data_IF_301978697406
#
_entry.id   IF_301978697406
#
_cell.length_a   1.000
_cell.length_b   1.000
_cell.length_c   1.000
_cell.angle_alpha   90.00
_cell.angle_beta   90.00
_cell.angle_gamma   90.00
#
_symmetry.space_group_name_H-M   'P 1'
#
loop_
_entity.id
_entity.type
_entity.pdbx_description
1 polymer ?
#
# COMPACT_ATOMS: atom_id res chain seq x y z
N UNK A 1 -68.40 15.58 -6.80
CA UNK A 1 -66.57 15.38 -6.45
C UNK A 1 -66.79 14.54 -5.26
N UNK A 2 -65.92 13.51 -5.35
CA UNK A 2 -65.51 12.69 -4.46
C UNK A 2 -64.04 13.03 -3.79
N UNK A 3 -64.11 13.68 -2.54
CA UNK A 3 -62.36 13.86 -2.16
C UNK A 3 -61.66 12.91 -1.26
N UNK A 4 -60.38 12.68 -2.13
CA UNK A 4 -59.64 11.46 -1.86
C UNK A 4 -58.84 11.83 -0.50
N UNK A 5 -58.89 10.60 0.39
CA UNK A 5 -58.11 11.17 1.74
C UNK A 5 -56.87 11.16 1.67
N UNK A 6 -56.16 12.41 2.25
CA UNK A 6 -54.89 12.32 2.88
C UNK A 6 -54.74 12.07 3.86
N UNK A 7 -53.04 11.33 3.53
CA UNK A 7 -52.37 10.57 4.77
C UNK A 7 -51.65 11.72 5.66
N UNK A 8 -51.61 11.70 7.01
CA UNK A 8 -51.00 12.71 7.46
C UNK A 8 -49.80 12.88 7.51
N UNK A 9 -49.09 12.31 7.07
CA UNK A 9 -47.03 11.94 6.58
C UNK A 9 -47.11 12.54 5.17
N UNK A 10 -47.72 13.67 4.79
CA UNK A 10 -47.48 14.26 3.84
C UNK A 10 -46.69 16.10 4.36
N UNK A 11 -45.80 16.01 4.79
CA UNK A 11 -44.66 17.39 4.99
C UNK A 11 -44.90 17.95 3.64
N UNK A 12 -45.11 19.49 3.63
CA UNK A 12 -44.86 19.62 2.40
C UNK A 12 -43.33 19.90 2.31
N UNK A 13 -42.84 20.04 1.17
CA UNK A 13 -41.25 20.00 0.93
C UNK A 13 -40.84 21.28 0.80
N UNK A 14 -39.80 21.39 2.00
CA UNK A 14 -38.86 22.84 2.27
C UNK A 14 -38.84 23.78 1.06
N UNK A 15 -38.53 24.86 1.71
CA UNK A 15 -38.30 25.78 0.14
C UNK A 15 -37.16 25.57 -0.54
N UNK A 16 -36.14 25.26 0.65
CA UNK A 16 -35.24 24.16 -0.54
C UNK A 16 -34.71 23.20 -1.40
N UNK A 17 -36.18 21.96 -0.94
CA UNK A 17 -36.44 21.03 -1.79
C UNK A 17 -36.92 21.37 -3.35
N UNK A 18 -38.16 22.72 -3.29
CA UNK A 18 -38.24 23.51 -4.33
C UNK A 18 -37.33 23.90 -5.40
N UNK A 19 -36.05 24.65 -4.69
CA UNK A 19 -35.23 25.45 -5.60
C UNK A 19 -34.55 23.79 -6.19
N UNK A 20 -34.43 22.69 -5.84
CA UNK A 20 -33.57 21.68 -6.06
C UNK A 20 -34.20 21.16 -7.23
N UNK A 21 -35.13 20.73 -7.41
CA UNK A 21 -36.11 19.98 -8.05
C UNK A 21 -35.67 20.67 -9.49
N UNK A 22 -35.27 21.54 -10.33
CA UNK A 22 -35.44 22.16 -11.71
C UNK A 22 -33.48 21.48 -11.73
N UNK A 23 -32.67 21.27 -10.55
CA UNK A 23 -31.42 20.93 -11.00
C UNK A 23 -30.97 19.70 -11.65
N UNK A 24 -31.85 18.81 -10.96
CA UNK A 24 -31.98 17.41 -10.75
C UNK A 24 -32.45 17.36 -12.19
N UNK A 25 -33.53 17.62 -12.67
CA UNK A 25 -34.12 17.74 -14.18
C UNK A 25 -33.40 18.33 -15.10
N UNK A 26 -32.49 18.98 -14.82
CA UNK A 26 -31.54 19.17 -15.91
C UNK A 26 -29.86 18.44 -16.28
N UNK A 27 -30.37 17.28 -15.18
CA UNK A 27 -28.72 16.88 -16.04
C UNK A 27 -29.69 15.69 -16.79
N UNK A 28 -30.92 15.24 -17.21
CA UNK A 28 -31.35 14.26 -18.04
C UNK A 28 -31.93 14.83 -19.19
N UNK A 29 -31.20 15.69 -20.28
CA UNK A 29 -30.88 15.72 -21.50
C UNK A 29 -29.85 15.79 -22.07
N UNK A 30 -28.45 15.26 -22.06
CA UNK A 30 -27.96 14.80 -23.06
C UNK A 30 -28.15 14.01 -23.93
N UNK A 31 -28.83 14.23 -25.09
CA UNK A 31 -29.03 14.15 -26.43
C UNK A 31 -28.33 12.91 -26.65
N UNK A 32 -28.68 11.65 -26.89
CA UNK A 32 -28.33 10.58 -27.82
C UNK A 32 -27.63 10.99 -29.56
N UNK A 33 -26.82 10.91 -29.26
CA UNK A 33 -26.20 10.58 -31.11
C UNK A 33 -25.08 9.58 -30.75
N UNK A 34 -25.39 8.97 -31.77
CA UNK A 34 -24.85 7.66 -32.15
C UNK A 34 -23.70 8.04 -32.85
N UNK A 35 -22.41 6.76 -32.94
CA UNK A 35 -21.51 7.38 -33.23
C UNK A 35 -21.40 6.84 -34.62
N UNK A 36 -20.10 7.46 -35.54
CA UNK A 36 -20.24 7.02 -36.63
C UNK A 36 -19.49 5.79 -37.39
N UNK A 37 -20.08 5.36 -38.44
CA UNK A 37 -20.32 4.13 -39.04
C UNK A 37 -19.00 3.55 -39.28
N UNK A 38 -17.65 3.74 -38.75
CA UNK A 38 -16.41 3.56 -39.39
C UNK A 38 -15.21 2.61 -38.73
N UNK A 39 -16.18 2.17 -37.52
CA UNK A 39 -15.10 1.55 -36.40
C UNK A 39 -14.79 0.08 -36.18
N UNK A 40 -15.33 -0.28 -36.88
CA UNK A 40 -15.08 -2.22 -37.22
C UNK A 40 -14.13 -2.22 -38.34
N UNK A 41 -13.52 -1.84 -38.86
CA UNK A 41 -12.18 -2.45 -39.70
C UNK A 41 -10.89 -2.60 -39.37
N UNK A 42 -10.55 -1.91 -38.12
CA UNK A 42 -9.56 -2.33 -37.06
C UNK A 42 -9.03 -3.25 -36.05
N UNK A 43 -10.42 -4.11 -36.24
CA UNK A 43 -10.34 -5.34 -34.56
C UNK A 43 -10.09 -6.41 -35.63
N UNK A 44 -9.76 -6.66 -36.66
CA UNK A 44 -9.24 -7.96 -37.28
C UNK A 44 -7.87 -7.71 -37.74
N UNK A 45 -7.25 -7.08 -37.76
CA UNK A 45 -6.02 -7.06 -38.07
C UNK A 45 -4.92 -7.35 -36.81
N UNK A 46 -5.08 -7.19 -35.60
CA UNK A 46 -4.77 -7.70 -34.33
C UNK A 46 -4.71 -8.96 -33.96
N UNK A 47 -5.69 -9.95 -34.04
CA UNK A 47 -6.04 -11.40 -33.59
C UNK A 47 -5.14 -12.11 -34.50
N UNK A 48 -4.29 -11.68 -35.39
CA UNK A 48 -3.09 -13.18 -36.32
C UNK A 48 -2.12 -12.39 -35.89
N UNK A 49 -1.22 -11.96 -35.12
CA UNK A 49 0.40 -12.11 -35.20
C UNK A 49 0.50 -12.60 -33.26
N UNK A 50 0.98 -13.61 -32.83
CA UNK A 50 0.99 -13.41 -31.47
C UNK A 50 1.20 -14.97 -30.75
N UNK A 51 1.17 -15.29 -31.61
CA UNK A 51 0.96 -17.09 -31.23
C UNK A 51 2.44 -17.34 -31.50
N UNK A 52 3.41 -18.35 -30.56
CA UNK A 52 4.74 -19.09 -29.97
C UNK A 52 5.79 -18.48 -29.72
N UNK A 53 6.22 -18.55 -28.40
CA UNK A 53 7.66 -18.66 -27.99
C UNK A 53 7.11 -18.77 -26.18
N UNK A 54 7.09 -20.36 -26.49
CA UNK A 54 7.28 -21.08 -25.20
C UNK A 54 8.90 -21.69 -25.05
N UNK A 55 9.51 -20.68 -24.14
CA UNK A 55 11.31 -21.25 -24.00
C UNK A 55 10.90 -22.38 -22.84
N UNK A 56 11.56 -23.30 -23.31
CA UNK A 56 11.53 -24.77 -22.72
C UNK A 56 13.48 -24.40 -22.99
N UNK A 57 13.91 -24.52 -21.41
CA UNK A 57 15.67 -24.49 -21.63
C UNK A 57 15.47 -25.89 -21.08
N UNK A 58 16.23 -26.76 -22.01
CA UNK A 58 16.78 -27.90 -21.98
C UNK A 58 18.06 -28.40 -22.19
N UNK A 59 19.10 -28.46 -21.16
CA UNK A 59 20.68 -29.19 -21.11
C UNK A 59 20.77 -29.94 -19.92
N UNK A 60 21.01 -31.08 -19.95
CA UNK A 60 22.01 -32.49 -19.53
C UNK A 60 21.42 -33.30 -18.72
N UNK A 61 21.91 -34.68 -19.61
CA UNK A 61 21.03 -35.77 -19.08
C UNK A 61 21.68 -36.25 -18.04
N UNK A 62 21.35 -37.54 -17.51
CA UNK A 62 21.01 -38.15 -16.41
C UNK A 62 22.38 -39.47 -15.63
N UNK A 63 22.64 -39.11 -14.51
CA UNK A 63 23.09 -39.89 -13.26
C UNK A 63 21.81 -40.79 -12.40
N UNK A 64 21.48 -41.91 -12.49
CA UNK A 64 20.61 -42.59 -11.53
C UNK A 64 21.34 -42.94 -10.23
N UNK A 65 21.09 -42.61 -9.06
CA UNK A 65 20.58 -43.39 -7.95
C UNK A 65 20.23 -43.05 -7.34
N UNK A 66 19.05 -43.38 -6.05
CA UNK A 66 17.89 -42.82 -5.45
C UNK A 66 18.66 -41.90 -4.21
N UNK A 67 18.56 -40.32 -4.16
CA UNK A 67 18.46 -40.21 -2.80
C UNK A 67 16.93 -39.66 -2.43
N UNK A 68 16.63 -40.40 -1.44
CA UNK A 68 15.38 -40.05 -1.04
C UNK A 68 15.08 -38.00 -0.92
N UNK A 69 14.56 -37.50 -2.20
CA UNK A 69 14.05 -35.77 -1.65
C UNK A 69 13.11 -35.66 -0.96
N UNK A 70 13.38 -35.70 0.35
CA UNK A 70 12.41 -34.93 1.41
C UNK A 70 12.06 -33.63 0.67
N UNK A 71 10.00 -33.83 0.59
CA UNK A 71 10.13 -32.10 1.03
C UNK A 71 9.17 -31.54 -0.24
N UNK A 72 8.36 -31.72 -1.04
CA UNK A 72 8.03 -30.99 -2.17
C UNK A 72 7.52 -29.70 -1.65
N UNK A 73 8.06 -28.11 -2.07
CA UNK A 73 8.06 -27.12 -2.25
C UNK A 73 6.38 -26.42 -2.34
N UNK A 74 5.64 -25.81 -1.57
CA UNK A 74 4.44 -25.50 -2.17
C UNK A 74 4.46 -25.05 -3.63
N UNK A 75 3.40 -25.18 -4.26
CA UNK A 75 3.22 -24.21 -5.45
C UNK A 75 2.34 -23.14 -5.28
N UNK A 76 3.44 -21.86 -5.40
CA UNK A 76 2.73 -20.84 -5.51
C UNK A 76 1.80 -20.66 -5.88
N UNK A 77 1.43 -21.14 -6.89
CA UNK A 77 -0.13 -21.05 -7.91
C UNK A 77 -1.79 -21.86 -7.24
N UNK A 78 -0.43 -23.13 -6.90
CA UNK A 78 -2.10 -23.43 -5.68
C UNK A 78 -2.06 -22.74 -4.53
N UNK A 79 -1.78 -21.97 -3.73
CA UNK A 79 -1.67 -20.99 -2.60
C UNK A 79 -2.30 -19.95 -3.19
N UNK A 80 -2.22 -19.53 -3.62
CA UNK A 80 -3.01 -18.46 -5.04
C UNK A 80 -4.56 -18.57 -5.17
N UNK A 81 -4.51 -19.83 -5.95
CA UNK A 81 -6.19 -20.26 -6.32
C UNK A 81 -6.79 -20.58 -4.74
N UNK A 82 -6.12 -20.93 -4.07
CA UNK A 82 -6.81 -21.56 -2.53
C UNK A 82 -7.39 -20.25 -1.63
N UNK A 83 -6.62 -19.48 -1.82
CA UNK A 83 -6.79 -18.10 -1.58
C UNK A 83 -7.80 -17.40 -1.88
N UNK A 84 -7.73 -17.37 -3.93
CA UNK A 84 -8.88 -16.99 -4.40
C UNK A 84 -10.52 -17.48 -4.44
N UNK A 85 -10.32 -18.92 -4.41
CA UNK A 85 -11.64 -19.48 -4.02
C UNK A 85 -12.35 -19.45 -2.96
N UNK A 86 -11.97 -18.87 -2.00
CA UNK A 86 -12.29 -19.08 -0.54
C UNK A 86 -12.93 -17.61 -0.35
N UNK A 87 -11.89 -16.60 -0.83
CA UNK A 87 -12.53 -15.47 -0.68
C UNK A 87 -13.97 -14.87 -1.83
N UNK A 88 -14.89 -14.34 -1.46
CA UNK A 88 -15.85 -13.67 -2.17
C UNK A 88 -15.19 -12.18 -2.67
N UNK A 89 -14.30 -12.38 -3.66
CA UNK A 89 -12.94 -11.72 -4.42
C UNK A 89 -14.21 -10.77 -5.86
N UNK A 90 -15.20 -10.45 -5.21
CA UNK A 90 -16.60 -10.37 -6.36
C UNK A 90 -16.15 -8.23 -6.84
N UNK A 91 -15.23 -7.92 -6.13
CA UNK A 91 -14.65 -6.45 -6.43
C UNK A 91 -14.15 -6.35 -8.18
N UNK A 92 -13.60 -7.63 -7.85
CA UNK A 92 -12.50 -7.69 -9.29
C UNK A 92 -13.55 -8.49 -10.40
N UNK A 93 -12.91 -7.79 -11.86
CA UNK A 93 -13.54 -8.39 -12.82
C UNK A 93 -12.83 -9.80 -13.45
N UNK A 94 -13.17 -10.80 -13.86
CA UNK A 94 -12.55 -12.21 -13.49
C UNK A 94 -11.24 -12.20 -14.76
N UNK A 95 -12.21 -11.39 -16.07
CA UNK A 95 -11.29 -11.47 -17.20
C UNK A 95 -10.03 -11.05 -16.96
N UNK A 96 -9.61 -10.24 -16.22
CA UNK A 96 -8.51 -9.13 -16.12
C UNK A 96 -7.45 -9.33 -14.79
N UNK A 97 -7.95 -10.41 -13.97
CA UNK A 97 -7.23 -10.26 -12.81
C UNK A 97 -5.42 -10.85 -12.34
N UNK A 98 -4.77 -10.51 -11.80
CA UNK A 98 -3.51 -11.16 -11.77
C UNK A 98 -3.29 -11.09 -10.31
N UNK A 99 -2.77 -12.48 -9.79
CA UNK A 99 -2.27 -12.40 -9.07
C UNK A 99 -0.75 -12.71 -8.22
N UNK A 100 -0.52 -11.96 -7.33
CA UNK A 100 0.65 -12.20 -6.58
C UNK A 100 0.87 -12.68 -5.20
N UNK A 101 2.15 -13.50 -4.97
CA UNK A 101 1.76 -14.20 -3.84
C UNK A 101 3.13 -13.18 -2.92
N UNK A 102 2.58 -12.28 -1.94
CA UNK A 102 3.90 -11.74 -0.98
C UNK A 102 4.53 -11.95 -0.18
N UNK A 103 3.92 -12.82 0.60
CA UNK A 103 4.76 -13.13 1.42
C UNK A 103 3.75 -14.83 1.90
N UNK A 104 5.01 -15.98 2.85
CA UNK A 104 4.62 -17.03 3.16
C UNK A 104 4.96 -17.06 4.56
N UNK A 105 4.38 -17.87 5.72
CA UNK A 105 4.90 -18.31 6.62
C UNK A 105 4.32 -20.04 6.80
N UNK A 106 5.60 -20.65 6.94
CA UNK A 106 5.06 -21.98 6.59
C UNK A 106 5.10 -22.02 8.34
N UNK A 107 4.34 -23.33 9.01
CA UNK A 107 4.08 -23.37 10.45
C UNK A 107 3.66 -24.91 10.92
N UNK A 108 3.62 -25.70 9.80
CA UNK A 108 4.12 -27.19 9.91
C UNK A 108 4.15 -27.48 8.78
N UNK A 109 4.43 -28.84 8.54
CA UNK A 109 4.90 -29.68 7.24
C UNK A 109 3.32 -29.52 6.05
N UNK A 110 2.33 -29.10 7.24
CA UNK A 110 0.85 -29.26 5.91
C UNK A 110 0.47 -27.85 6.19
N UNK A 111 0.23 -26.80 6.34
CA UNK A 111 -0.31 -25.49 7.12
C UNK A 111 0.60 -24.42 6.48
N UNK A 112 0.40 -23.29 5.88
CA UNK A 112 1.11 -22.10 5.83
C UNK A 112 -0.10 -20.72 6.03
N UNK A 113 0.55 -19.66 6.54
CA UNK A 113 -0.28 -18.59 6.59
C UNK A 113 0.66 -17.40 5.00
N UNK A 114 -0.73 -17.44 4.27
CA UNK A 114 -0.17 -16.83 3.20
C UNK A 114 -0.60 -15.39 2.78
N UNK A 115 0.06 -14.48 1.91
CA UNK A 115 -0.15 -13.17 2.07
C UNK A 115 -0.79 -13.18 0.02
N UNK A 116 -1.90 -12.78 0.20
CA UNK A 116 -2.62 -12.98 -1.46
C UNK A 116 -2.44 -11.55 -2.12
N UNK A 117 -1.84 -10.63 -3.43
CA UNK A 117 -2.03 -9.46 -3.72
C UNK A 117 -2.92 -9.98 -5.45
N UNK A 118 -4.03 -9.53 -5.58
CA UNK A 118 -4.73 -9.87 -6.68
C UNK A 118 -5.52 -8.21 -7.28
N UNK A 119 -5.47 -7.95 -8.09
CA UNK A 119 -4.84 -7.03 -8.90
C UNK A 119 -5.67 -6.84 -10.48
N UNK A 120 -6.08 -5.82 -10.82
CA UNK A 120 -6.81 -5.60 -12.03
C UNK A 120 -5.45 -4.46 -12.64
N UNK A 121 -5.93 -4.12 -14.03
CA UNK A 121 -5.56 -3.35 -14.98
C UNK A 121 -5.85 -2.10 -14.75
N UNK A 122 -7.15 -1.70 -13.73
CA UNK A 122 -7.59 -0.43 -13.22
C UNK A 122 -6.75 0.10 -12.23
N UNK A 123 -5.92 -0.31 -11.44
CA UNK A 123 -5.55 -0.47 -9.89
C UNK A 123 -6.32 -0.70 -8.94
N UNK A 124 -7.66 -1.42 -9.28
CA UNK A 124 -7.88 -2.23 -7.95
C UNK A 124 -7.56 -3.35 -7.57
N UNK A 125 -7.45 -2.96 -6.23
CA UNK A 125 -6.63 -4.37 -5.93
C UNK A 125 -7.39 -5.27 -4.76
N UNK A 126 -7.35 -7.05 -4.25
CA UNK A 126 -7.87 -7.02 -2.87
C UNK A 126 -5.93 -7.79 -1.94
N UNK A 127 -6.30 -7.26 -1.17
CA UNK A 127 -5.13 -8.51 -0.54
C UNK A 127 -5.97 -9.40 0.70
N UNK A 128 -5.19 -10.20 0.46
CA UNK A 128 -5.86 -11.85 1.03
C UNK A 128 -5.15 -12.16 1.85
N UNK A 129 -5.42 -12.40 3.28
CA UNK A 129 -4.92 -13.54 4.02
C UNK A 129 -5.69 -14.02 5.02
N UNK A 130 -4.48 -15.65 4.60
CA UNK A 130 -5.55 -16.84 4.62
C UNK A 130 -4.70 -18.03 5.16
N UNK A 131 -4.79 -18.82 5.92
CA UNK A 131 -3.70 -20.35 5.87
C UNK A 131 -4.50 -21.31 5.07
N UNK A 132 -3.41 -21.59 4.28
CA UNK A 132 -3.44 -22.68 3.02
C UNK A 132 -3.15 -24.06 3.67
N UNK A 133 -4.28 -25.05 3.17
CA UNK A 133 -3.29 -26.60 3.58
C UNK A 133 -2.50 -26.83 2.21
N UNK A 134 -1.60 -28.53 2.57
CA UNK A 134 -0.75 -28.69 1.75
C UNK A 134 -2.04 -29.42 0.22
N UNK A 135 -3.36 -29.66 0.81
CA UNK A 135 -4.14 -30.11 -0.44
C UNK A 135 -4.46 -28.96 -1.33
N UNK A 136 -4.10 -27.41 -1.05
CA UNK A 136 -4.93 -26.51 -1.60
C UNK A 136 -5.98 -26.21 -1.89
N UNK A 137 -6.54 -26.80 0.14
CA UNK A 137 -7.96 -25.85 0.69
C UNK A 137 -7.19 -24.97 1.50
N UNK A 138 -7.71 -23.86 1.41
CA UNK A 138 -7.74 -23.25 2.55
C UNK A 138 -8.75 -23.70 4.15
N UNK A 139 -7.89 -23.12 5.30
CA UNK A 139 -8.36 -23.09 6.72
C UNK A 139 -9.14 -21.77 6.64
N UNK A 140 -10.06 -21.90 7.47
CA UNK A 140 -11.16 -20.96 7.86
C UNK A 140 -11.51 -20.04 6.48
N UNK A 141 -11.46 -18.80 7.56
CA UNK A 141 -12.26 -17.11 6.58
C UNK A 141 -10.79 -16.32 6.30
N UNK A 142 -10.72 -16.21 4.95
CA UNK A 142 -9.74 -15.48 4.68
C UNK A 142 -10.08 -13.66 5.33
N UNK A 143 -8.88 -13.25 5.39
CA UNK A 143 -8.88 -11.46 5.57
C UNK A 143 -9.35 -10.94 4.48
N UNK A 144 -10.32 -10.27 4.48
CA UNK A 144 -9.78 -9.40 3.11
C UNK A 144 -9.89 -7.99 3.38
N UNK A 145 -8.94 -7.24 2.52
CA UNK A 145 -8.92 -6.40 2.05
C UNK A 145 -9.02 -5.36 0.83
N UNK A 146 -10.00 -4.15 0.30
CA UNK A 146 -9.89 -3.92 -1.04
C UNK A 146 -9.72 -2.56 -1.03
N UNK A 147 -8.62 -2.07 -1.96
CA UNK A 147 -7.93 -0.78 -2.42
C UNK A 147 -8.14 -0.24 -3.62
N UNK A 148 -8.02 0.39 -4.03
CA UNK A 148 -7.90 1.00 -5.22
C UNK A 148 -6.34 2.38 -5.37
N UNK A 149 -5.36 2.24 -6.20
CA UNK A 149 -4.45 2.95 -6.47
C UNK A 149 -3.69 3.45 -5.76
N UNK A 150 -2.79 2.11 -4.99
CA UNK A 150 -1.83 2.21 -3.83
C UNK A 150 -1.37 0.52 -3.74
N UNK A 151 -0.98 -0.22 -2.71
CA UNK A 151 -0.37 -1.11 -3.34
C UNK A 151 -0.25 -2.17 -1.76
N UNK A 152 -0.75 -3.04 -1.88
CA UNK A 152 -0.50 -3.63 -0.17
C UNK A 152 0.89 -4.25 -0.01
N UNK A 153 1.81 -4.02 0.64
CA UNK A 153 3.19 -4.50 1.23
C UNK A 153 2.80 -5.39 2.91
N UNK A 154 3.88 -6.49 2.59
CA UNK A 154 4.11 -7.28 3.67
C UNK A 154 5.18 -7.33 4.50
N UNK A 155 5.58 -8.06 5.32
CA UNK A 155 7.17 -8.24 6.04
C UNK A 155 6.64 -8.93 7.31
N UNK A 156 7.41 -10.45 6.91
CA UNK A 156 7.88 -11.58 7.86
C UNK A 156 8.62 -11.50 8.71
N UNK A 157 8.38 -11.51 9.91
CA UNK A 157 9.46 -11.30 10.94
C UNK A 157 9.44 -12.32 12.21
N UNK A 158 10.27 -12.20 13.18
CA UNK A 158 10.76 -13.34 14.14
C UNK A 158 11.07 -12.67 15.21
N UNK A 159 10.12 -12.86 16.45
CA UNK A 159 10.15 -12.06 17.44
C UNK A 159 10.07 -12.93 18.64
N UNK A 160 10.80 -13.66 19.97
CA UNK A 160 10.71 -14.50 20.81
C UNK A 160 10.31 -15.01 20.03
N UNK A 161 10.84 -16.15 19.17
CA UNK A 161 10.53 -17.25 18.61
C UNK A 161 9.08 -17.55 18.36
N UNK A 162 8.63 -16.64 17.74
CA UNK A 162 7.34 -16.47 17.01
C UNK A 162 7.74 -16.28 15.85
N UNK A 163 6.55 -16.56 15.33
CA UNK A 163 6.52 -16.36 13.48
C UNK A 163 5.65 -14.78 13.39
N UNK A 164 5.77 -13.92 12.73
CA UNK A 164 4.51 -12.95 12.68
C UNK A 164 4.53 -12.29 11.23
N UNK A 165 3.21 -11.87 10.35
CA UNK A 165 3.57 -11.63 9.28
C UNK A 165 2.71 -9.76 9.71
N UNK A 166 3.29 -8.57 9.32
CA UNK A 166 2.75 -7.26 9.25
C UNK A 166 2.17 -7.07 7.56
N UNK A 167 1.35 -6.57 7.85
CA UNK A 167 0.74 -6.41 6.48
C UNK A 167 0.52 -4.50 6.44
N UNK A 168 0.40 -3.97 5.63
CA UNK A 168 -0.12 -2.22 5.15
C UNK A 168 -0.97 -2.85 3.98
N UNK A 169 -2.18 -1.71 3.70
CA UNK A 169 -2.89 -1.96 2.93
C UNK A 169 -3.57 -0.10 2.51
N UNK A 170 -3.02 0.47 1.67
CA UNK A 170 -3.15 1.56 1.22
C UNK A 170 -4.16 1.50 -0.29
N UNK A 171 -4.44 2.79 -0.03
CA UNK A 171 -5.39 3.21 -1.31
C UNK A 171 -5.39 4.58 -1.16
N UNK A 172 -5.70 4.91 -2.75
CA UNK A 172 -6.00 6.60 -3.04
C UNK A 172 -6.79 6.61 -4.33
N UNK A 173 -7.81 7.51 -4.17
CA UNK A 173 -8.56 7.87 -5.41
C UNK A 173 -8.62 9.47 -5.08
N UNK A 174 -9.04 9.79 -6.78
CA UNK A 174 -9.33 11.64 -6.61
C UNK A 174 -8.16 12.23 -5.70
N UNK A 175 -7.11 11.99 -5.32
CA UNK A 175 -6.47 12.69 -4.18
C UNK A 175 -6.66 12.35 -2.69
N UNK A 176 -7.49 12.05 -2.53
CA UNK A 176 -7.66 10.93 -0.95
C UNK A 176 -7.17 9.78 -0.93
N UNK A 177 -6.16 9.85 0.51
CA UNK A 177 -5.53 8.58 0.41
C UNK A 177 -5.89 7.69 2.15
N UNK A 178 -5.74 7.34 2.61
CA UNK A 178 -6.44 6.29 3.77
C UNK A 178 -5.22 4.62 3.74
N UNK A 179 -5.72 3.95 4.71
CA UNK A 179 -5.24 2.90 4.19
C UNK A 179 -5.30 2.08 5.78
N UNK A 180 -4.89 0.68 6.43
CA UNK A 180 -5.26 0.18 7.59
C UNK A 180 -3.75 -0.64 7.02
N UNK A 181 -3.40 -1.24 8.47
CA UNK A 181 -2.31 -2.15 8.26
C UNK A 181 -2.68 -3.16 10.06
N UNK A 182 -1.65 -3.83 10.08
CA UNK A 182 -1.83 -5.17 11.01
C UNK A 182 -0.73 -6.17 11.47
N UNK A 183 -0.58 -6.34 12.22
CA UNK A 183 0.57 -7.26 13.02
C UNK A 183 -0.18 -8.83 13.17
N UNK A 184 -0.17 -9.84 12.52
CA UNK A 184 -1.12 -11.19 12.90
C UNK A 184 0.01 -12.00 13.08
N UNK A 185 -0.37 -13.23 13.97
CA UNK A 185 0.43 -14.19 14.33
C UNK A 185 -0.45 -15.71 14.14
N UNK A 186 -0.32 -16.54 13.48
CA UNK A 186 -0.50 -18.03 13.87
C UNK A 186 -0.83 -18.32 15.35
N UNK A 187 -1.97 -19.10 15.49
CA UNK A 187 -2.36 -19.67 16.51
C UNK A 187 -3.24 -20.55 16.15
N UNK A 188 -2.57 -22.03 16.22
CA UNK A 188 -2.59 -23.29 15.71
C UNK A 188 -2.73 -23.54 14.69
N UNK A 189 -3.87 -23.64 13.71
CA UNK A 189 -4.43 -23.95 12.37
C UNK A 189 -5.00 -22.43 12.00
N UNK A 190 -5.15 -20.89 12.57
CA UNK A 190 -5.96 -20.18 12.32
C UNK A 190 -4.69 -19.28 12.53
N UNK A 191 -5.10 -17.47 12.53
CA UNK A 191 -4.44 -16.58 12.45
C UNK A 191 -5.52 -15.53 13.27
N UNK A 192 -4.72 -14.74 14.53
CA UNK A 192 -5.13 -13.96 15.11
C UNK A 192 -4.43 -12.86 14.95
N UNK A 193 -4.91 -11.21 14.91
CA UNK A 193 -4.17 -10.03 15.23
C UNK A 193 -3.71 -9.91 16.84
N UNK A 194 -2.06 -9.09 17.01
CA UNK A 194 -1.49 -9.04 18.24
C UNK A 194 -1.33 -7.49 18.26
N UNK A 195 -1.66 -6.88 17.05
CA UNK A 195 -1.31 -5.45 17.20
C UNK A 195 -2.20 -4.79 15.44
N UNK A 196 -3.10 -3.53 15.32
CA UNK A 196 -2.92 -2.66 16.81
C UNK A 196 -4.10 -3.24 17.57
N UNK A 197 -5.01 -3.97 17.73
CA UNK A 197 -5.93 -4.40 18.49
C UNK A 197 -5.02 -5.97 18.70
N UNK A 198 -5.42 -6.80 20.04
CA UNK A 198 -5.81 -7.78 20.13
C UNK A 198 -6.58 -9.00 19.72
N UNK A 199 -7.03 -9.89 19.21
CA UNK A 199 -7.84 -10.89 18.24
C UNK A 199 -8.47 -10.86 16.87
N UNK A 200 -9.57 -11.54 16.81
CA UNK A 200 -10.06 -11.81 15.29
C UNK A 200 -10.67 -10.62 14.69
N UNK A 201 -10.16 -10.61 13.79
CA UNK A 201 -10.62 -8.79 13.27
C UNK A 201 -12.26 -9.28 12.21
N UNK A 202 -12.28 -10.25 11.79
CA UNK A 202 -12.95 -10.71 10.66
C UNK A 202 -14.11 -10.56 10.93
N UNK A 203 -14.92 -10.79 12.08
CA UNK A 203 -16.39 -10.75 12.17
C UNK A 203 -16.89 -9.59 12.77
N UNK A 204 -17.32 -8.75 11.50
CA UNK A 204 -17.50 -7.21 12.11
C UNK A 204 -18.41 -7.43 13.52
N UNK A 205 -19.07 -8.55 13.77
CA UNK A 205 -20.01 -7.95 15.13
C UNK A 205 -18.95 -8.01 16.22
N UNK A 206 -17.86 -8.48 16.24
CA UNK A 206 -16.88 -8.38 17.54
C UNK A 206 -16.09 -7.22 17.82
N UNK A 207 -15.53 -7.06 18.90
CA UNK A 207 -15.10 -5.34 19.39
C UNK A 207 -13.90 -5.74 18.90
N UNK A 208 -13.48 -6.82 18.50
CA UNK A 208 -11.42 -6.46 18.09
C UNK A 208 -12.13 -6.02 16.37
N UNK A 209 -12.81 -6.39 15.09
CA UNK A 209 -13.66 -5.52 14.49
C UNK A 209 -13.49 -4.41 14.67
N UNK A 210 -14.66 -3.63 15.74
CA UNK A 210 -14.90 -2.22 16.14
C UNK A 210 -13.25 -1.53 16.26
N UNK A 211 -12.94 -1.78 17.07
CA UNK A 211 -11.47 -1.09 18.09
C UNK A 211 -10.44 -1.14 16.67
N UNK A 212 -10.06 -1.84 15.51
CA UNK A 212 -9.89 -2.04 14.78
C UNK A 212 -9.50 -0.65 13.93
N UNK A 213 -10.96 -1.10 13.30
CA UNK A 213 -11.88 -0.06 12.54
C UNK A 213 -11.31 1.13 12.70
N UNK A 214 -11.81 1.52 14.40
CA UNK A 214 -11.64 2.76 14.89
C UNK A 214 -10.33 3.38 15.25
N UNK A 215 -9.39 2.50 15.71
CA UNK A 215 -7.83 3.19 15.79
C UNK A 215 -7.43 3.27 14.17
N UNK A 216 -7.52 3.01 12.94
CA UNK A 216 -7.13 3.51 11.93
C UNK A 216 -8.26 4.77 11.47
N UNK A 217 -9.20 5.24 11.78
CA UNK A 217 -10.23 6.24 11.88
C UNK A 217 -8.79 7.52 11.89
N UNK A 218 -8.83 8.61 10.56
CA UNK A 218 -8.26 9.56 10.80
C UNK A 218 -6.49 9.35 11.13
N UNK A 219 -5.99 7.86 10.89
CA UNK A 219 -4.38 7.67 10.24
C UNK A 219 -4.20 6.53 9.13
N UNK A 220 -3.27 7.25 8.79
CA UNK A 220 -2.86 6.19 7.20
C UNK A 220 -1.53 5.43 8.24
N UNK A 221 -1.11 4.20 7.96
CA UNK A 221 0.08 3.62 7.40
C UNK A 221 1.17 3.42 6.66
N UNK A 222 1.98 3.26 6.31
CA UNK A 222 3.29 2.78 5.39
C UNK A 222 4.44 2.18 5.88
N UNK A 223 4.62 1.15 5.41
CA UNK A 223 5.65 0.05 5.41
C UNK A 223 6.57 1.15 5.73
N UNK A 224 7.56 0.83 6.52
CA UNK A 224 8.76 1.44 7.27
C UNK A 224 10.08 0.17 7.33
N UNK A 225 10.81 1.07 7.51
CA UNK A 225 12.42 -0.35 8.04
C UNK A 225 11.58 -0.61 9.70
N UNK A 226 11.84 -2.38 10.11
CA UNK A 226 11.41 -2.15 10.71
C UNK A 226 9.94 -1.90 11.77
N UNK A 227 9.24 -1.94 11.10
CA UNK A 227 7.76 -1.45 11.18
C UNK A 227 6.92 -0.49 10.30
N UNK A 228 6.63 0.22 10.71
CA UNK A 228 5.08 0.58 9.94
C UNK A 228 5.16 2.11 10.77
N UNK A 229 5.50 3.29 9.74
CA UNK A 229 5.11 4.80 9.99
C UNK A 229 3.27 5.08 9.61
N UNK A 230 3.46 5.67 11.49
CA UNK A 230 1.96 6.02 11.27
C UNK A 230 1.62 7.30 10.92
N UNK A 231 0.24 7.83 10.37
CA UNK A 231 0.45 9.21 10.30
C UNK A 231 -1.14 9.86 11.00
N UNK A 232 -1.30 10.86 10.93
CA UNK A 232 -2.77 11.29 11.75
C UNK A 232 -2.83 12.67 10.64
N UNK A 233 -4.43 12.58 10.55
CA UNK A 233 -4.44 13.51 9.82
C UNK A 233 -4.67 15.13 10.36
N UNK A 234 -3.89 15.88 9.40
CA UNK A 234 -3.42 17.22 9.82
C UNK A 234 -4.58 18.21 10.11
N UNK A 235 -4.80 19.04 11.34
CA UNK A 235 -5.70 19.82 11.70
C UNK A 235 -5.89 20.91 10.81
N UNK A 236 -4.88 21.73 10.67
CA UNK A 236 -4.00 22.65 10.13
C UNK A 236 -5.00 22.81 8.98
N UNK A 237 -4.75 21.64 8.09
CA UNK A 237 -5.13 21.84 7.10
C UNK A 237 -6.78 21.42 6.56
N UNK A 238 -7.58 21.70 7.27
CA UNK A 238 -9.42 21.47 7.10
C UNK A 238 -9.35 20.74 5.86
N UNK A 239 -10.61 20.07 6.10
CA UNK A 239 -11.24 19.61 5.12
C UNK A 239 -11.66 20.53 3.86
N UNK A 240 -11.70 21.33 3.86
CA UNK A 240 -12.68 22.86 2.40
C UNK A 240 -12.80 21.55 2.30
N UNK A 241 -14.46 21.91 1.68
CA UNK A 241 -15.05 20.96 0.79
C UNK A 241 -14.57 20.17 -0.18
N UNK A 242 -13.77 19.28 -0.65
CA UNK A 242 -13.65 18.78 -1.72
C UNK A 242 -11.49 18.77 -1.61
N UNK A 243 -11.12 18.98 -0.92
CA UNK A 243 -9.28 19.01 -0.59
C UNK A 243 -8.76 17.60 -0.29
N UNK A 244 -7.90 17.09 -0.88
CA UNK A 244 -7.26 15.49 -0.03
C UNK A 244 -7.05 16.36 1.40
N UNK A 245 -7.20 14.93 2.08
CA UNK A 245 -6.32 14.90 3.54
C UNK A 245 -5.14 14.83 3.61
N UNK A 246 -4.45 15.34 4.63
CA UNK A 246 -3.45 15.84 4.73
C UNK A 246 -2.87 15.22 5.46
N UNK A 247 -1.86 14.20 5.46
CA UNK A 247 -1.06 13.20 6.39
C UNK A 247 0.02 13.90 6.69
N UNK A 248 0.59 13.89 8.71
CA UNK A 248 1.20 14.63 9.16
C UNK A 248 2.06 12.92 9.65
N UNK A 249 3.43 13.00 9.56
CA UNK A 249 4.15 11.82 10.65
C UNK A 249 3.71 11.84 12.26
N UNK A 250 3.14 11.03 12.54
CA UNK A 250 2.88 10.90 14.24
C UNK A 250 3.83 9.99 14.80
N UNK A 251 4.46 8.99 14.22
CA UNK A 251 4.83 8.14 15.08
C UNK A 251 5.31 7.05 13.83
N UNK A 252 6.45 6.22 14.34
CA UNK A 252 6.65 5.10 13.93
C UNK A 252 6.42 4.34 15.04
N UNK A 253 5.94 2.21 14.22
CA UNK A 253 5.67 1.31 14.86
C UNK A 253 6.63 0.43 14.71
N UNK A 254 7.97 -0.18 15.82
CA UNK A 254 8.78 -1.01 15.51
C UNK A 254 8.47 -2.04 15.87
N UNK A 255 8.62 -3.46 14.92
CA UNK A 255 8.67 -4.63 15.36
C UNK A 255 9.22 -5.72 15.25
N UNK A 256 10.63 -5.62 14.61
CA UNK A 256 11.80 -5.67 14.38
C UNK A 256 12.72 -4.99 14.43
N UNK A 257 14.56 -5.49 14.59
CA UNK A 257 15.70 -4.13 14.91
C UNK A 257 15.82 -4.24 13.28
N UNK A 258 16.18 -3.19 12.73
CA UNK A 258 16.99 -2.73 12.08
C UNK A 258 17.84 -1.76 11.68
N UNK A 259 18.55 -1.10 10.74
CA UNK A 259 20.19 -0.53 11.20
C UNK A 259 19.51 1.21 11.44
N UNK A 260 18.73 0.95 11.00
CA UNK A 260 17.40 2.47 11.53
C UNK A 260 17.29 2.54 12.96
N UNK A 261 17.14 1.85 13.92
CA UNK A 261 17.36 2.22 15.38
C UNK A 261 18.19 2.50 15.62
N UNK A 262 19.61 2.27 14.91
CA UNK A 262 21.34 2.56 15.61
C UNK A 262 21.47 3.76 15.00
N UNK A 263 20.23 4.95 14.28
CA UNK A 263 20.59 5.95 13.98
C UNK A 263 20.28 7.10 15.03
N UNK A 264 21.61 8.26 14.91
CA UNK A 264 21.32 9.22 16.05
C UNK A 264 19.90 10.32 16.30
N UNK A 265 19.65 10.07 17.17
CA UNK A 265 18.39 10.45 17.95
C UNK A 265 17.91 11.49 17.07
N UNK A 266 16.54 11.46 16.39
CA UNK A 266 15.72 12.26 15.50
C UNK A 266 16.33 12.37 13.94
N UNK A 267 17.34 11.77 13.65
CA UNK A 267 17.70 11.46 12.65
C UNK A 267 16.52 10.86 11.60
N UNK A 268 15.99 9.98 11.65
CA UNK A 268 14.91 9.23 11.18
C UNK A 268 13.37 9.92 11.06
N UNK A 269 13.31 10.43 12.59
CA UNK A 269 11.82 11.46 12.42
C UNK A 269 11.91 12.58 11.17
N UNK A 270 13.26 13.34 11.72
CA UNK A 270 12.92 14.89 10.95
C UNK A 270 13.32 13.67 9.11
N UNK A 271 13.86 13.23 8.62
CA UNK A 271 14.43 12.61 7.50
C UNK A 271 12.69 12.26 7.02
N UNK A 272 12.00 12.24 7.64
CA UNK A 272 10.47 11.42 7.64
C UNK A 272 9.62 12.63 7.04
N UNK A 273 9.89 13.98 8.40
CA UNK A 273 9.23 15.14 7.94
C UNK A 273 9.47 15.72 7.15
N UNK A 274 11.04 15.66 6.40
CA UNK A 274 11.84 16.28 5.44
C UNK A 274 10.94 15.62 3.84
N UNK A 275 10.79 14.50 3.94
CA UNK A 275 10.88 13.94 2.99
C UNK A 275 9.07 14.92 2.40
N UNK A 276 8.41 14.15 3.43
CA UNK A 276 6.81 14.66 3.11
C UNK A 276 6.20 16.13 3.18
N UNK A 277 7.60 17.05 3.61
CA UNK A 277 7.36 18.45 3.23
C UNK A 277 7.69 18.97 1.57
N UNK A 278 9.10 17.76 1.41
CA UNK A 278 10.05 18.28 0.09
C UNK A 278 9.19 17.74 -0.83
N UNK A 279 8.15 16.59 -0.95
CA UNK A 279 7.65 16.16 -1.95
C UNK A 279 5.77 16.26 -1.99
N UNK A 280 5.29 17.00 -0.96
CA UNK A 280 3.95 17.48 -0.92
C UNK A 280 3.60 18.48 -1.77
N UNK A 281 3.96 19.16 -2.44
CA UNK A 281 3.73 19.94 -3.30
C UNK A 281 4.22 19.81 -4.97
N UNK A 282 5.17 18.40 -5.13
CA UNK A 282 5.23 18.07 -6.24
C UNK A 282 6.42 17.10 -5.66
N UNK A 283 6.88 16.44 -6.80
CA UNK A 283 7.92 15.08 -6.92
C UNK A 283 6.92 14.05 -5.91
N UNK A 284 5.58 13.75 -5.94
CA UNK A 284 5.26 12.74 -5.28
C UNK A 284 4.29 11.67 -6.60
N UNK A 285 4.35 10.74 -6.27
CA UNK A 285 4.12 9.20 -7.29
C UNK A 285 2.91 9.58 -8.33
N UNK A 286 2.04 10.13 -7.47
CA UNK A 286 0.39 10.76 -8.22
C UNK A 286 0.48 12.34 -9.11
N UNK A 287 1.96 12.31 -8.96
CA UNK A 287 2.02 13.91 -9.99
C UNK A 287 0.66 15.13 -9.36
N UNK A 288 0.02 15.22 -7.76
CA UNK A 288 -0.81 15.37 -7.20
C UNK A 288 -0.72 16.96 -6.47
N UNK A 289 -0.87 17.61 -6.68
CA UNK A 289 -0.79 18.91 -5.35
C UNK A 289 -0.82 18.75 -3.99
N UNK A 290 -0.65 18.56 -2.90
CA UNK A 290 -1.01 19.11 -1.69
C UNK A 290 -1.16 17.51 -1.40
N UNK A 291 -0.47 16.62 -1.42
CA UNK A 291 -0.61 15.21 -1.47
C UNK A 291 0.78 14.94 0.10
N UNK A 292 0.74 13.42 0.72
CA UNK A 292 1.11 13.61 1.83
C UNK A 292 1.66 11.69 2.06
N UNK A 293 1.95 11.37 2.92
CA UNK A 293 2.26 10.04 3.30
C UNK A 293 2.16 9.22 1.84
N UNK A 294 3.13 9.56 1.04
CA UNK A 294 3.09 8.59 -0.42
C UNK A 294 4.28 8.22 -0.96
N UNK A 295 5.46 7.98 0.32
CA UNK A 295 6.81 7.31 -0.21
C UNK A 295 7.00 6.61 1.54
N UNK A 296 6.89 5.45 1.19
CA UNK A 296 7.59 4.08 1.82
C UNK A 296 9.24 4.57 2.14
N UNK A 297 9.77 4.63 3.15
CA UNK A 297 10.83 4.88 3.62
C UNK A 297 11.54 3.39 3.24
N UNK A 298 12.54 2.67 2.44
CA UNK A 298 13.35 1.62 2.32
C UNK A 298 14.49 1.51 3.35
N UNK A 299 15.40 2.71 2.87
CA UNK A 299 16.48 2.53 3.74
C UNK A 299 16.93 4.04 4.51
N UNK A 300 17.03 4.09 5.28
CA UNK A 300 18.24 5.07 5.57
C UNK A 300 19.38 5.24 6.49
N UNK A 301 20.66 5.38 5.95
CA UNK A 301 21.80 5.16 6.24
C UNK A 301 22.76 5.94 6.18
N UNK A 302 24.00 6.34 7.01
CA UNK A 302 24.93 6.97 6.54
C UNK A 302 26.00 6.90 5.82
N UNK A 303 26.39 7.58 4.81
CA UNK A 303 27.40 7.34 3.59
C UNK A 303 28.67 7.02 3.93
N UNK A 304 29.27 7.40 5.50
CA UNK A 304 30.61 6.98 5.04
C UNK A 304 30.48 5.16 6.23
N UNK A 305 28.78 5.34 6.17
CA UNK A 305 28.72 3.24 6.83
C UNK A 305 28.67 3.15 8.25
N UNK A 306 29.00 4.78 9.15
CA UNK A 306 29.52 4.57 10.89
C UNK A 306 28.42 5.05 11.28
N UNK A 307 27.36 4.26 11.68
CA UNK A 307 26.36 4.23 12.93
C UNK A 307 26.85 4.96 14.16
N UNK A 308 26.65 6.03 14.41
CA UNK A 308 27.23 7.23 15.28
C UNK A 308 26.65 7.01 16.52
N UNK A 309 26.80 7.39 18.24
CA UNK A 309 26.22 7.61 19.53
C UNK A 309 25.28 7.95 18.99
N UNK A 310 23.73 8.14 20.14
CA UNK A 310 22.27 8.61 19.66
C UNK A 310 22.46 10.28 20.07
N UNK A 311 23.53 10.73 20.42
CA UNK A 311 23.69 11.97 20.94
C UNK A 311 24.81 12.53 20.20
N UNK A 312 25.43 11.98 19.37
CA UNK A 312 26.54 12.46 18.42
C UNK A 312 26.48 13.89 17.88
N UNK A 313 26.91 15.24 18.06
CA UNK A 313 26.52 16.62 17.92
C UNK A 313 27.01 16.93 16.17
N UNK A 314 27.98 16.24 15.64
CA UNK A 314 28.65 15.98 14.34
C UNK A 314 27.98 16.45 13.06
N UNK A 315 27.82 16.56 12.28
CA UNK A 315 27.61 17.08 11.03
C UNK A 315 27.53 15.47 10.42
N UNK A 316 26.60 15.01 9.35
CA UNK A 316 26.85 13.56 8.99
C UNK A 316 25.65 13.44 7.66
N UNK A 317 26.18 12.91 6.74
CA UNK A 317 25.57 12.51 5.41
C UNK A 317 24.72 11.60 5.16
N UNK A 318 23.70 11.34 5.18
CA UNK A 318 22.67 10.32 5.53
C UNK A 318 22.28 9.88 3.76
N UNK A 319 21.71 9.09 2.99
CA UNK A 319 21.40 8.59 1.95
C UNK A 319 20.08 7.74 2.12
N UNK A 320 18.76 8.36 2.13
CA UNK A 320 17.65 7.79 2.35
C UNK A 320 17.09 6.93 0.69
N UNK A 321 16.51 6.01 0.86
CA UNK A 321 15.61 5.42 -0.30
C UNK A 321 13.92 5.16 0.25
N UNK A 322 13.22 5.84 -0.95
CA UNK A 322 11.70 5.65 -0.45
C UNK A 322 11.28 4.96 -1.79
N UNK A 323 10.48 4.14 -1.59
CA UNK A 323 9.47 3.72 -2.68
C UNK A 323 8.07 4.62 -3.06
N UNK A 324 7.61 4.57 -4.10
CA UNK A 324 5.94 5.06 -4.28
C UNK A 324 5.65 4.01 -3.73
N UNK A 325 4.52 4.84 -2.64
CA UNK A 325 2.96 3.37 -2.30
C UNK A 325 1.75 2.98 -3.26
N UNK A 326 2.24 3.74 -4.61
CA UNK A 326 0.96 3.70 -5.43
C UNK A 326 1.91 2.57 -6.60
N UNK A 327 2.43 1.32 -6.35
CA UNK A 327 2.39 0.22 -6.36
C UNK A 327 3.18 0.15 -7.95
N UNK A 328 3.81 1.33 -8.71
CA UNK A 328 4.50 1.33 -9.50
C UNK A 328 6.01 1.23 -9.15
N UNK A 329 6.68 1.03 -10.50
CA UNK A 329 8.53 1.06 -10.05
C UNK A 329 9.03 2.77 -9.84
N UNK A 330 8.85 2.90 -8.71
CA UNK A 330 8.76 4.55 -8.84
C UNK A 330 9.59 4.57 -7.39
N UNK A 331 10.73 5.14 -7.41
CA UNK A 331 11.73 5.36 -6.56
C UNK A 331 12.59 6.65 -6.05
N UNK A 332 12.24 7.47 -4.82
CA UNK A 332 12.99 8.44 -4.23
C UNK A 332 14.33 8.02 -3.73
N UNK A 333 15.51 8.59 -4.45
CA UNK A 333 16.52 8.52 -3.39
C UNK A 333 16.74 10.59 -2.94
N UNK A 334 17.66 10.44 -1.93
CA UNK A 334 18.25 11.92 -1.76
C UNK A 334 19.53 11.53 -0.75
N UNK A 335 20.50 11.94 -0.78
CA UNK A 335 21.63 12.33 0.37
C UNK A 335 21.30 13.83 1.28
N UNK A 336 21.33 13.54 2.23
CA UNK A 336 20.66 14.15 3.47
C UNK A 336 22.19 14.88 4.08
N UNK A 337 22.34 16.08 4.07
CA UNK A 337 23.57 16.65 5.37
C UNK A 337 22.73 17.00 6.64
N UNK A 338 23.02 15.94 7.77
CA UNK A 338 22.16 16.74 9.08
C UNK A 338 23.26 17.53 9.56
N UNK A 339 22.60 18.56 10.42
CA UNK A 339 23.89 18.88 11.73
C UNK A 339 22.66 18.77 12.74
N UNK A 340 23.96 18.18 13.50
CA UNK A 340 23.05 17.68 14.79
C UNK A 340 23.23 18.47 15.95
N UNK A 341 23.50 19.69 15.75
CA UNK A 341 23.36 20.59 16.66
C UNK A 341 21.80 21.25 16.60
N UNK A 342 21.23 20.89 15.43
CA UNK A 342 19.56 21.85 15.24
C UNK A 342 19.74 23.33 15.13
N UNK A 343 21.33 24.06 15.15
CA UNK A 343 21.26 25.34 13.97
C UNK A 343 20.73 25.64 13.14
N UNK A 344 21.16 24.42 12.03
CA UNK A 344 20.80 24.03 10.98
C UNK A 344 19.91 23.01 10.28
N UNK A 345 18.84 23.66 9.58
CA UNK A 345 17.70 22.16 8.94
C UNK A 345 18.45 21.86 8.02
N UNK A 346 17.32 20.61 7.66
CA UNK A 346 18.36 19.40 6.85
C UNK A 346 18.52 20.46 5.45
N UNK A 347 19.91 19.85 4.78
CA UNK A 347 20.14 20.25 3.34
C UNK A 347 20.52 19.31 2.97
N UNK A 348 19.98 19.72 1.74
CA UNK A 348 19.85 18.49 0.75
C UNK A 348 21.06 18.55 0.20
N UNK A 349 21.60 17.84 -0.53
CA UNK A 349 23.23 17.47 -0.94
C UNK A 349 22.83 17.57 -2.51
N UNK A 350 21.83 16.01 -3.10
CA UNK A 350 21.61 15.48 -4.24
C UNK A 350 19.85 15.11 -4.04
N UNK A 351 19.22 15.01 -4.75
CA UNK A 351 18.10 14.17 -5.18
C UNK A 351 17.62 13.60 -6.16
N UNK A 352 17.20 12.75 -6.53
CA UNK A 352 16.51 11.94 -7.87
C UNK A 352 15.29 11.32 -7.66
N UNK A 353 14.18 11.53 -8.46
CA UNK A 353 13.25 10.33 -8.82
C UNK A 353 13.19 9.39 -10.25
N UNK A 354 13.37 7.87 -10.20
CA UNK A 354 13.22 7.17 -11.14
C UNK A 354 12.98 5.59 -10.49
N UNK A 355 13.45 4.64 -11.67
CA UNK A 355 12.62 3.13 -11.65
C UNK A 355 14.11 2.82 -10.26
N UNK A 356 13.65 1.13 -9.63
CA UNK A 356 14.67 1.14 -8.71
C UNK A 356 16.04 0.65 -9.47
N UNK A 357 15.92 0.78 -10.67
CA UNK A 357 17.32 0.35 -11.19
C UNK A 357 18.09 1.47 -11.84
N UNK A 358 17.25 2.83 -11.65
CA UNK A 358 18.02 4.02 -12.05
C UNK A 358 18.29 4.38 -10.76
N UNK A 359 17.99 3.99 -10.20
CA UNK A 359 18.16 4.42 -8.36
C UNK A 359 19.55 4.13 -8.38
N UNK A 360 19.69 2.76 -8.34
CA UNK A 360 20.91 1.61 -7.84
C UNK A 360 22.26 2.03 -8.83
N UNK A 361 21.74 2.27 -10.26
CA UNK A 361 22.81 2.71 -11.04
C UNK A 361 23.52 3.82 -10.45
N UNK A 362 23.12 4.68 -9.59
CA UNK A 362 23.52 5.94 -9.17
C UNK A 362 23.44 7.23 -10.23
N UNK A 363 22.27 6.38 -11.45
CA UNK A 363 22.46 7.57 -12.70
C UNK A 363 21.58 8.74 -12.12
N UNK A 364 22.11 9.42 -11.63
CA UNK A 364 21.69 10.62 -10.44
C UNK A 364 21.78 11.81 -11.64
N UNK A 365 20.65 12.33 -11.87
CA UNK A 365 21.00 13.75 -12.85
C UNK A 365 21.27 14.54 -11.54
N UNK A 366 22.53 15.21 -10.96
CA UNK A 366 23.51 16.61 -10.72
C UNK A 366 22.47 17.74 -10.89
N UNK A 367 21.29 18.00 -10.35
CA UNK A 367 21.20 19.48 -10.05
C UNK A 367 21.18 19.97 -8.84
N UNK A 368 22.29 20.63 -8.56
CA UNK A 368 22.59 21.35 -6.90
C UNK A 368 21.67 22.48 -7.07
N UNK A 369 21.28 22.96 -6.11
CA UNK A 369 20.99 24.04 -5.56
C UNK A 369 19.16 24.20 -4.90
N UNK A 370 18.56 23.94 -4.55
CA UNK A 370 17.57 24.36 -3.67
C UNK A 370 18.08 25.54 -2.07
N UNK A 371 19.11 26.58 -2.06
CA UNK A 371 18.45 26.92 -0.52
C UNK A 371 16.88 27.16 -0.08
N UNK A 372 16.72 26.50 0.98
CA UNK A 372 15.00 27.01 1.52
C UNK A 372 15.01 27.93 1.34
N UNK A 373 13.09 28.35 0.89
CA UNK A 373 12.75 29.54 0.43
C UNK A 373 12.55 29.80 2.42
N UNK A 374 13.09 30.92 2.88
CA UNK A 374 12.32 32.06 3.67
C UNK A 374 10.90 32.58 2.70
N UNK A 375 9.82 31.69 3.63
CA UNK A 375 8.83 32.33 3.79
C UNK A 375 7.27 31.84 3.93
#
# INVERSE_FOLDING_TARGET
MKSVPRSPFTTPLSRSARETEPRICGILPWKKQRPPLLAPVLAVLILSCGGLAACQAQGGTPSDMPAAQSGEAWSTQAVLDALFQSSDASILSPDSIQGELLDTQGTSEDLTLAAGHFYDNLGQYSLLLGVVGRNGAESGVPFVVHGSGGRPCTAVFEKDGSQYLLYTATWADQGFSDGEAGVIRLDGDDFTWVWPVEGDVRDSRSQAYKDYHDYWKGRKPLLAPGGVDIFTENQDYGIYEGSPVQWVSEQNEVFWHTAEEDLPTGVYYQSRVWLEQFTRTGHNPWNARNTSALWQIVSLAPVDGVYRDRNDDREAVYELKARADNGEDLWFAASLLFDHSGEHPIQVQRWNVGTRAEIDRGQMVERITATCMDN
#
